data_IF_829287638253
#
_entry.id   IF_829287638253
#
_cell.length_a   1.000
_cell.length_b   1.000
_cell.length_c   1.000
_cell.angle_alpha   90.00
_cell.angle_beta   90.00
_cell.angle_gamma   90.00
#
_symmetry.space_group_name_H-M   'P 1'
#
loop_
_entity.id
_entity.type
_entity.pdbx_description
1 polymer ?
#
# COMPACT_ATOMS: atom_id res chain seq x y z
N UNK A 1 5.35 22.36 -8.21
CA UNK A 1 4.86 21.52 -7.10
C UNK A 1 3.83 20.98 -7.07
N UNK A 2 3.84 19.72 -7.04
CA UNK A 2 2.23 19.14 -6.96
C UNK A 2 1.53 19.24 -5.53
N UNK A 3 0.17 19.59 -6.07
CA UNK A 3 -1.20 20.18 -5.09
C UNK A 3 -1.19 18.57 -3.97
N UNK A 4 -0.47 18.80 -2.98
CA UNK A 4 -0.54 17.02 -1.82
C UNK A 4 -2.15 16.93 -1.87
N UNK A 5 -3.01 17.63 -1.83
CA UNK A 5 -4.35 17.18 -1.88
C UNK A 5 -4.84 16.44 -3.30
N UNK A 6 -4.78 17.38 -4.27
CA UNK A 6 -4.80 16.37 -5.89
C UNK A 6 -3.77 15.42 -5.64
N UNK A 7 -2.54 15.41 -4.74
CA UNK A 7 -2.06 13.68 -5.26
C UNK A 7 -3.54 12.21 -4.16
N UNK A 8 -2.99 12.97 -3.08
CA UNK A 8 -3.93 11.94 -2.28
C UNK A 8 -5.25 11.86 -2.95
N UNK A 9 -5.96 12.37 -3.64
CA UNK A 9 -7.32 12.44 -4.48
C UNK A 9 -7.25 11.71 -5.60
N UNK A 10 -6.29 11.58 -6.74
CA UNK A 10 -5.64 10.80 -7.46
C UNK A 10 -5.24 9.72 -7.73
N UNK A 11 -4.64 9.13 -6.47
CA UNK A 11 -4.63 7.97 -5.80
C UNK A 11 -5.79 7.24 -5.24
N UNK A 12 -5.82 5.82 -5.77
CA UNK A 12 -6.93 4.85 -4.77
C UNK A 12 -6.37 5.01 -3.14
N UNK A 13 -5.13 4.56 -3.40
CA UNK A 13 -5.03 4.46 -1.35
C UNK A 13 -5.06 5.76 -0.50
N UNK A 14 -5.30 7.03 -1.51
CA UNK A 14 -5.18 8.54 -0.55
C UNK A 14 -6.66 8.79 -0.93
N UNK A 15 -7.90 8.18 -1.74
CA UNK A 15 -9.08 8.33 -1.49
C UNK A 15 -9.78 7.63 -0.80
N UNK A 16 -8.81 6.16 -0.45
CA UNK A 16 -9.20 5.33 0.32
C UNK A 16 -9.33 5.74 1.81
N UNK A 17 -7.85 6.40 1.92
CA UNK A 17 -7.76 6.74 2.76
C UNK A 17 -8.74 8.15 3.70
N UNK A 18 -8.90 8.59 2.85
CA UNK A 18 -10.11 9.89 2.80
C UNK A 18 -11.16 9.46 3.34
N UNK A 19 -11.61 8.62 2.44
CA UNK A 19 -12.92 8.05 2.32
C UNK A 19 -13.50 7.32 4.17
N UNK A 20 -12.19 6.12 4.64
CA UNK A 20 -12.10 5.57 5.52
C UNK A 20 -12.01 6.68 6.68
N UNK A 21 -11.66 7.37 6.73
CA UNK A 21 -11.18 8.92 7.89
C UNK A 21 -13.03 9.89 7.94
N UNK A 22 -13.40 10.09 6.74
CA UNK A 22 -15.43 10.41 6.88
C UNK A 22 -15.87 9.51 7.70
N UNK A 23 -15.96 7.85 6.92
CA UNK A 23 -16.88 7.37 7.07
C UNK A 23 -16.16 5.98 9.18
N UNK A 24 -15.41 7.20 9.46
CA UNK A 24 -15.31 6.41 10.96
C UNK A 24 -15.74 7.50 11.71
N UNK A 25 -15.86 8.88 11.08
CA UNK A 25 -16.06 10.14 12.21
C UNK A 25 -17.65 10.65 11.98
N UNK A 26 -18.48 9.95 10.69
CA UNK A 26 -19.66 10.11 10.04
C UNK A 26 -20.19 8.67 10.07
N UNK A 27 -21.47 8.43 10.63
CA UNK A 27 -22.31 7.10 10.21
C UNK A 27 -23.21 6.86 9.39
N UNK A 28 -23.73 8.33 8.99
CA UNK A 28 -24.57 8.27 7.94
C UNK A 28 -23.94 8.16 6.59
N UNK A 29 -22.15 8.81 6.55
CA UNK A 29 -20.93 8.88 5.62
C UNK A 29 -21.19 6.75 5.38
N UNK A 30 -20.89 6.64 6.43
CA UNK A 30 -20.88 5.05 6.37
C UNK A 30 -21.56 4.39 5.97
N UNK A 31 -22.91 4.01 6.45
CA UNK A 31 -23.89 3.71 5.61
C UNK A 31 -23.76 4.15 4.26
N UNK A 32 -24.10 5.00 3.75
CA UNK A 32 -24.15 5.34 2.28
C UNK A 32 -23.11 4.99 1.69
N UNK A 33 -22.24 4.98 1.90
CA UNK A 33 -20.75 4.39 1.19
C UNK A 33 -20.95 2.58 1.37
N UNK A 34 -21.55 2.06 2.28
CA UNK A 34 -21.39 0.39 2.16
C UNK A 34 -22.47 0.23 1.38
N UNK A 35 -23.76 1.03 0.95
CA UNK A 35 -24.68 0.04 0.07
C UNK A 35 -24.57 0.73 -0.98
N UNK A 36 -24.09 2.03 -1.61
CA UNK A 36 -23.91 2.41 -2.70
C UNK A 36 -22.27 1.10 -3.36
N UNK A 37 -21.09 0.83 -1.84
CA UNK A 37 -20.26 0.45 -2.46
C UNK A 37 -20.57 -1.50 -2.83
N UNK A 38 -21.41 -1.82 -1.76
CA UNK A 38 -22.06 -3.26 -2.32
C UNK A 38 -22.88 -3.59 -3.39
N UNK A 39 -23.27 -2.27 -3.78
CA UNK A 39 -24.01 -2.97 -5.29
C UNK A 39 -22.66 -2.49 -6.65
N UNK A 40 -21.84 -2.01 -6.24
CA UNK A 40 -21.35 -1.44 -7.19
C UNK A 40 -19.89 -3.20 -7.45
N UNK A 41 -19.59 -3.46 -6.59
CA UNK A 41 -18.45 -4.56 -5.70
C UNK A 41 -18.73 -5.58 -7.16
N UNK A 42 -17.99 -5.91 -7.80
CA UNK A 42 -17.27 -7.02 -8.99
C UNK A 42 -17.65 -8.24 -7.82
N UNK A 43 -17.53 -8.48 -6.96
CA UNK A 43 -17.98 -9.64 -6.02
C UNK A 43 -18.24 -9.46 -4.56
N UNK A 44 -19.66 -9.01 -4.66
CA UNK A 44 -20.09 -8.82 -3.31
C UNK A 44 -20.69 -9.71 -2.94
N UNK A 45 -20.12 -9.89 -1.29
CA UNK A 45 -20.24 -10.93 -0.26
C UNK A 45 -21.88 -11.24 -0.10
N UNK A 46 -22.15 -12.18 1.13
CA UNK A 46 -23.58 -12.33 0.81
C UNK A 46 -23.63 -11.58 2.10
N UNK A 47 -24.97 -10.68 2.36
CA UNK A 47 -25.28 -9.71 3.49
C UNK A 47 -26.10 -10.88 3.65
N UNK A 48 -25.84 -10.89 5.55
CA UNK A 48 -26.18 -11.68 6.22
C UNK A 48 -27.38 -10.55 7.18
N UNK A 49 -28.54 -11.11 7.21
CA UNK A 49 -29.42 -10.41 8.39
C UNK A 49 -29.98 -10.94 9.36
N UNK A 50 -29.64 -10.73 10.73
CA UNK A 50 -30.34 -11.40 12.38
C UNK A 50 -31.81 -10.64 12.16
N UNK A 51 -33.16 -11.21 11.73
CA UNK A 51 -34.42 -10.81 11.87
C UNK A 51 -34.88 -11.77 13.06
N UNK A 52 -36.07 -10.90 13.36
CA UNK A 52 -36.36 -12.41 14.75
C UNK A 52 -37.54 -12.84 13.92
N UNK A 53 -38.42 -11.64 13.48
CA UNK A 53 -39.64 -12.28 12.29
C UNK A 53 -38.96 -11.73 10.86
N UNK A 54 -39.80 -12.59 9.98
CA UNK A 54 -39.93 -12.03 8.71
C UNK A 54 -40.77 -10.89 7.91
N UNK A 55 -41.30 -10.69 9.18
CA UNK A 55 -42.17 -9.19 8.99
C UNK A 55 -41.56 -8.11 9.63
N UNK A 56 -40.75 -8.19 10.59
CA UNK A 56 -39.93 -6.82 10.59
C UNK A 56 -38.54 -6.41 9.51
N UNK A 57 -38.50 -7.28 8.40
CA UNK A 57 -37.67 -7.46 7.41
C UNK A 57 -37.95 -5.47 7.02
N UNK A 58 -37.24 -4.84 7.23
CA UNK A 58 -37.16 -3.39 6.70
C UNK A 58 -36.01 -3.51 5.25
N UNK A 59 -36.88 -2.88 4.42
CA UNK A 59 -36.19 -2.91 2.89
C UNK A 59 -34.74 -2.07 3.04
N UNK A 60 -34.09 -2.76 2.18
CA UNK A 60 -32.48 -1.66 2.32
C UNK A 60 -32.40 -0.37 2.06
N UNK A 61 -31.75 0.37 2.28
CA UNK A 61 -31.60 2.11 1.96
C UNK A 61 -31.30 1.49 0.45
N UNK A 62 -31.77 3.07 -0.16
CA UNK A 62 -31.01 3.37 -1.46
C UNK A 62 -30.14 4.44 -1.65
N UNK A 63 -29.10 4.67 -1.62
CA UNK A 63 -28.31 5.72 -1.67
C UNK A 63 -27.98 5.82 -3.40
N UNK A 64 -27.85 7.31 -3.83
CA UNK A 64 -27.31 7.88 -4.99
C UNK A 64 -25.82 8.23 -4.69
N UNK A 65 -24.85 8.11 -5.78
CA UNK A 65 -23.37 8.99 -5.78
C UNK A 65 -23.41 9.86 -5.01
N UNK A 66 -24.72 11.15 -5.78
CA UNK A 66 -24.75 12.37 -5.41
C UNK A 66 -25.08 12.71 -3.66
N UNK A 67 -25.80 11.60 -2.81
CA UNK A 67 -26.86 11.63 -1.82
C UNK A 67 -25.05 11.81 -0.48
N UNK A 68 -24.31 10.22 -1.75
CA UNK A 68 -23.02 9.98 -0.97
C UNK A 68 -21.95 10.98 -0.50
N UNK A 69 -21.80 12.08 -2.21
CA UNK A 69 -20.93 12.95 -1.65
C UNK A 69 -21.60 14.43 -0.98
N UNK A 70 -22.67 14.38 -1.07
CA UNK A 70 -23.59 15.58 0.19
C UNK A 70 -23.45 15.17 1.45
N UNK A 71 -23.26 14.11 1.89
CA UNK A 71 -22.77 13.48 3.30
C UNK A 71 -21.39 13.61 3.83
N UNK A 72 -20.67 13.59 2.51
CA UNK A 72 -19.51 13.60 3.11
C UNK A 72 -18.74 15.31 3.09
N UNK A 73 -19.72 15.74 1.99
CA UNK A 73 -19.61 17.73 2.10
C UNK A 73 -20.22 18.37 3.23
N UNK A 74 -21.57 17.37 4.33
CA UNK A 74 -21.57 17.48 5.33
C UNK A 74 -20.81 17.86 6.75
N UNK A 75 -20.07 16.32 6.62
CA UNK A 75 -19.31 15.85 7.67
C UNK A 75 -18.64 16.78 8.23
N UNK A 76 -18.85 16.88 9.79
CA UNK A 76 -17.66 17.55 10.60
C UNK A 76 -16.19 17.18 10.55
N UNK A 77 -15.46 18.12 10.23
CA UNK A 77 -14.08 18.04 9.90
C UNK A 77 -13.42 19.16 10.91
N UNK A 78 -13.93 20.00 11.47
CA UNK A 78 -13.42 21.14 12.22
C UNK A 78 -11.96 20.74 13.24
N UNK A 79 -12.41 19.04 13.59
CA UNK A 79 -11.24 18.74 14.83
C UNK A 79 -10.68 17.27 14.05
N UNK A 80 -9.18 17.32 13.26
CA UNK A 80 -8.74 16.45 13.05
C UNK A 80 -8.19 15.31 14.15
N UNK A 81 -8.58 13.93 14.25
CA UNK A 81 -8.49 13.13 15.29
C UNK A 81 -7.43 11.83 14.58
N UNK A 82 -6.28 12.06 15.50
CA UNK A 82 -5.08 11.65 14.92
C UNK A 82 -4.91 9.97 15.20
N UNK A 83 -6.19 9.26 16.13
CA UNK A 83 -6.09 7.97 16.16
C UNK A 83 -6.96 7.42 14.68
N UNK A 84 -8.07 8.38 14.64
CA UNK A 84 -8.93 7.76 13.21
C UNK A 84 -7.72 7.90 12.25
N UNK A 85 -6.78 8.77 11.95
CA UNK A 85 -6.40 9.25 10.70
C UNK A 85 -5.71 8.16 10.80
N UNK A 86 -4.82 7.94 11.97
CA UNK A 86 -3.95 6.27 11.40
C UNK A 86 -4.45 5.43 11.50
N UNK A 87 -5.87 4.93 11.89
CA UNK A 87 -6.65 3.11 11.92
C UNK A 87 -6.97 3.58 10.23
N UNK A 88 -7.27 4.50 9.31
CA UNK A 88 -7.62 4.63 8.05
C UNK A 88 -6.38 4.69 7.09
N UNK A 89 -5.28 4.97 7.38
CA UNK A 89 -4.08 4.77 6.73
C UNK A 89 -3.69 3.68 6.77
N UNK A 90 -3.73 2.81 8.11
CA UNK A 90 -3.57 1.46 7.97
C UNK A 90 -4.53 0.65 7.40
N UNK A 91 -6.17 1.14 7.48
CA UNK A 91 -6.71 0.33 6.05
C UNK A 91 -7.01 0.75 4.99
N UNK A 92 -6.50 1.88 5.07
CA UNK A 92 -6.22 1.61 3.48
C UNK A 92 -5.06 0.99 2.57
N UNK A 93 -3.92 0.70 3.36
CA UNK A 93 -2.79 -0.42 3.03
C UNK A 93 -3.51 -1.72 3.26
N UNK A 94 -4.29 -1.81 4.42
CA UNK A 94 -4.68 -3.24 4.09
C UNK A 94 -5.48 -4.12 3.44
N UNK A 95 -6.10 -2.95 2.63
CA UNK A 95 -6.86 -3.24 1.17
C UNK A 95 -6.05 -2.76 0.16
N UNK A 96 -4.45 -2.84 -0.04
CA UNK A 96 -4.04 -2.77 -0.84
C UNK A 96 -3.58 -4.06 -2.35
N UNK A 97 -4.95 -4.72 -2.67
CA UNK A 97 -4.75 -5.73 -3.63
C UNK A 97 -4.48 -5.36 -5.43
N UNK A 98 -3.26 -6.28 -5.32
CA UNK A 98 -3.16 -6.25 -6.68
C UNK A 98 -3.60 -7.14 -7.82
N UNK A 99 -4.26 -8.48 -6.70
CA UNK A 99 -4.03 -9.98 -7.40
C UNK A 99 -5.74 -9.63 -8.05
N UNK A 100 -6.55 -8.97 -7.76
CA UNK A 100 -8.44 -8.42 -8.03
C UNK A 100 -8.38 -7.34 -8.53
N UNK A 101 -10.14 -6.88 -8.76
CA UNK A 101 -10.44 -6.04 -9.31
C UNK A 101 -10.53 -5.14 -7.59
N UNK A 102 -10.54 -3.58 -7.76
CA UNK A 102 -10.74 -2.93 -6.76
C UNK A 102 -12.11 -2.98 -6.02
N UNK A 103 -12.74 -2.95 -4.79
CA UNK A 103 -13.80 -3.33 -4.09
C UNK A 103 -14.49 -2.12 -3.78
N UNK A 104 -15.81 -2.56 -3.87
CA UNK A 104 -17.23 -1.61 -4.09
C UNK A 104 -16.69 -0.27 -3.82
N UNK A 105 -16.04 0.04 -2.55
CA UNK A 105 -15.76 1.20 -1.65
C UNK A 105 -14.45 1.82 -1.98
N UNK A 106 -13.94 1.41 -2.64
CA UNK A 106 -12.64 1.88 -3.97
C UNK A 106 -13.40 2.52 -5.22
N UNK A 107 -14.40 1.63 -5.40
CA UNK A 107 -15.20 1.82 -6.72
C UNK A 107 -16.05 3.43 -6.32
N UNK A 108 -16.54 3.45 -5.07
CA UNK A 108 -17.79 4.52 -4.80
C UNK A 108 -16.56 5.66 -4.71
N UNK A 109 -15.20 5.65 -4.31
CA UNK A 109 -14.19 6.53 -3.39
C UNK A 109 -13.55 7.18 -5.09
N UNK A 110 -13.63 6.46 -6.21
CA UNK A 110 -13.53 6.81 -7.55
C UNK A 110 -14.82 7.77 -8.55
N UNK A 111 -15.35 8.29 -8.23
CA UNK A 111 -16.66 8.17 -8.52
C UNK A 111 -16.22 9.80 -8.48
N UNK A 112 -16.82 10.58 -9.96
CA UNK A 112 -16.39 11.78 -9.68
C UNK A 112 -16.66 12.99 -8.65
N UNK A 113 -18.21 12.96 -8.64
CA UNK A 113 -18.79 13.51 -7.37
C UNK A 113 -18.14 13.03 -6.30
N UNK A 114 -17.92 11.91 -5.70
CA UNK A 114 -17.66 11.64 -4.22
C UNK A 114 -15.97 12.24 -4.01
N UNK A 115 -15.24 11.58 -5.32
CA UNK A 115 -13.80 12.16 -5.40
C UNK A 115 -14.14 13.96 -5.55
N UNK A 116 -14.85 14.35 -6.01
CA UNK A 116 -15.01 16.10 -5.35
C UNK A 116 -14.94 16.63 -4.42
N UNK A 117 -16.18 15.57 -3.54
CA UNK A 117 -16.06 15.72 -2.19
C UNK A 117 -15.15 15.51 -1.27
N UNK A 118 -14.40 14.63 -1.73
CA UNK A 118 -12.89 13.78 -1.07
C UNK A 118 -12.17 14.95 -0.76
N UNK A 119 -11.72 15.73 -1.83
CA UNK A 119 -10.94 17.47 -1.55
C UNK A 119 -10.90 17.73 -0.21
N UNK A 120 -12.36 18.48 0.35
CA UNK A 120 -12.04 18.99 1.33
C UNK A 120 -11.71 17.67 2.62
N UNK A 121 -12.06 16.94 2.74
CA UNK A 121 -11.37 15.46 3.79
C UNK A 121 -9.80 16.00 3.10
N UNK A 122 -8.97 15.55 2.13
CA UNK A 122 -8.02 15.47 2.35
C UNK A 122 -6.95 16.70 2.46
N UNK A 123 -7.89 17.77 1.75
CA UNK A 123 -6.80 19.10 2.49
C UNK A 123 -6.64 18.80 3.94
N UNK A 124 -7.62 18.50 4.78
CA UNK A 124 -7.33 18.34 6.30
C UNK A 124 -6.67 17.44 6.70
N UNK A 125 -6.56 16.44 5.99
CA UNK A 125 -5.34 15.20 6.34
C UNK A 125 -3.98 15.73 5.76
N UNK A 126 -4.13 16.43 4.63
CA UNK A 126 -2.38 16.66 4.44
C UNK A 126 -2.36 18.24 5.81
N UNK A 127 -2.82 18.95 5.79
CA UNK A 127 -2.41 19.53 7.13
C UNK A 127 -2.13 19.05 8.26
N UNK A 128 -3.17 18.11 8.43
CA UNK A 128 -2.99 17.30 9.97
C UNK A 128 -1.64 15.92 9.76
N UNK A 129 -1.18 15.99 8.93
CA UNK A 129 -0.14 14.30 8.47
C UNK A 129 1.31 15.13 7.66
N UNK A 130 2.02 16.33 8.48
CA UNK A 130 3.58 16.52 8.07
C UNK A 130 4.16 15.47 7.33
N UNK A 131 4.33 14.55 7.25
CA UNK A 131 5.12 13.68 7.62
C UNK A 131 4.81 13.20 6.22
N UNK A 132 3.51 13.33 5.35
CA UNK A 132 3.33 12.91 3.81
C UNK A 132 4.86 12.96 3.27
N UNK A 133 5.11 13.82 3.11
CA UNK A 133 6.22 14.34 2.03
C UNK A 133 7.50 14.11 2.79
N UNK A 134 7.97 13.34 3.70
CA UNK A 134 8.98 13.07 5.26
C UNK A 134 9.50 12.15 3.72
N UNK A 135 11.16 12.44 3.84
CA UNK A 135 12.25 11.88 3.28
C UNK A 135 13.11 11.12 4.32
N UNK A 136 14.05 10.05 3.75
CA UNK A 136 14.35 9.23 4.54
C UNK A 136 14.85 9.55 5.79
N UNK A 137 14.44 9.45 6.96
CA UNK A 137 15.25 9.36 8.14
C UNK A 137 16.86 8.48 8.14
N UNK A 138 18.50 8.79 8.87
CA UNK A 138 19.31 8.01 8.78
C UNK A 138 19.00 6.95 9.64
N UNK A 139 18.16 7.25 10.68
CA UNK A 139 17.78 5.63 11.61
C UNK A 139 16.29 5.44 11.42
N UNK A 140 16.11 4.24 11.08
CA UNK A 140 15.19 3.37 10.42
C UNK A 140 14.95 1.86 10.91
N UNK A 141 13.87 1.44 11.15
CA UNK A 141 13.50 0.40 11.91
C UNK A 141 12.86 -0.73 10.75
N UNK A 142 13.66 -2.02 11.00
CA UNK A 142 13.16 -3.15 10.32
C UNK A 142 12.07 -4.28 11.31
N UNK A 143 11.58 -4.85 10.67
CA UNK A 143 10.61 -5.33 11.56
C UNK A 143 10.74 -7.29 11.35
N UNK A 144 11.34 -8.07 12.16
CA UNK A 144 10.75 -9.48 12.42
C UNK A 144 9.91 -10.38 12.87
N UNK A 145 9.10 -10.88 11.91
CA UNK A 145 7.68 -11.03 12.62
C UNK A 145 7.70 -12.92 13.90
N UNK A 146 8.91 -12.38 14.17
CA UNK A 146 9.28 -13.60 15.18
C UNK A 146 9.25 -12.92 16.76
N UNK A 147 9.52 -13.83 17.54
CA UNK A 147 10.14 -13.29 18.98
C UNK A 147 11.28 -12.92 19.33
N UNK A 148 11.72 -12.34 20.29
CA UNK A 148 13.32 -11.36 20.32
C UNK A 148 14.68 -12.81 20.40
N UNK A 149 14.26 -14.26 20.95
CA UNK A 149 15.04 -14.82 20.93
C UNK A 149 14.72 -15.97 19.71
N UNK A 150 14.18 -15.68 18.74
CA UNK A 150 14.11 -16.55 17.31
C UNK A 150 14.26 -15.39 16.58
N UNK A 151 14.50 -14.04 16.49
CA UNK A 151 14.66 -13.39 15.17
C UNK A 151 15.74 -13.54 14.53
N UNK A 152 15.98 -13.22 13.93
CA UNK A 152 16.98 -13.61 12.91
C UNK A 152 17.92 -12.21 12.65
N UNK A 153 18.99 -12.24 12.34
CA UNK A 153 20.28 -11.22 12.03
C UNK A 153 19.59 -11.11 10.66
N UNK A 154 19.83 -9.33 10.65
CA UNK A 154 19.65 -8.61 9.29
C UNK A 154 20.41 -9.34 7.95
N UNK A 155 19.39 -9.65 7.02
CA UNK A 155 20.72 -10.32 6.20
C UNK A 155 21.32 -9.98 5.34
N UNK A 156 22.35 -10.49 4.86
CA UNK A 156 23.70 -9.64 4.36
C UNK A 156 23.87 -9.72 3.05
N UNK A 157 23.55 -10.15 2.10
CA UNK A 157 23.82 -10.41 0.79
C UNK A 157 22.65 -9.94 -0.44
N UNK A 158 22.71 -8.68 -0.39
CA UNK A 158 22.11 -7.88 -1.36
C UNK A 158 21.88 -7.99 -3.00
N UNK A 159 23.10 -7.83 -2.94
CA UNK A 159 23.66 -8.63 -4.44
C UNK A 159 23.40 -10.11 -4.59
N UNK A 160 23.14 -11.08 -3.70
CA UNK A 160 23.14 -12.04 -4.36
C UNK A 160 21.58 -12.30 -4.57
N UNK A 161 20.44 -11.53 -3.73
CA UNK A 161 18.96 -11.56 -4.12
C UNK A 161 18.26 -10.75 -4.85
N UNK A 162 19.75 -9.45 -5.11
CA UNK A 162 19.05 -9.07 -6.12
C UNK A 162 19.33 -9.65 -7.61
N UNK A 163 20.50 -10.32 -7.55
CA UNK A 163 20.96 -11.39 -8.74
C UNK A 163 19.69 -12.78 -9.22
N UNK A 164 19.04 -13.59 -7.75
CA UNK A 164 18.40 -14.09 -7.88
C UNK A 164 16.99 -13.63 -8.54
N UNK A 165 16.49 -12.24 -7.80
CA UNK A 165 15.39 -11.90 -8.41
C UNK A 165 15.23 -11.57 -9.97
N UNK A 166 16.60 -11.09 -10.36
CA UNK A 166 16.65 -10.87 -11.93
C UNK A 166 16.32 -12.06 -12.87
N UNK A 167 16.62 -12.93 -12.60
CA UNK A 167 17.03 -14.09 -13.02
C UNK A 167 15.48 -14.84 -12.99
N UNK A 168 15.26 -14.82 -11.91
CA UNK A 168 13.57 -15.50 -11.65
C UNK A 168 12.55 -14.56 -12.58
N UNK A 169 12.65 -12.98 -12.42
CA UNK A 169 11.81 -12.17 -13.27
C UNK A 169 12.09 -13.00 -14.76
N UNK A 170 13.03 -12.68 -15.58
CA UNK A 170 13.50 -12.80 -16.99
C UNK A 170 12.95 -14.50 -17.05
N UNK A 171 12.98 -15.74 -16.35
CA UNK A 171 12.56 -16.96 -16.66
C UNK A 171 11.32 -17.13 -16.49
N UNK A 172 10.66 -16.01 -15.44
CA UNK A 172 9.33 -16.54 -15.00
C UNK A 172 8.06 -15.62 -16.30
N UNK A 173 8.73 -14.99 -16.71
CA UNK A 173 8.41 -14.08 -17.88
C UNK A 173 8.68 -14.54 -19.14
N UNK A 174 9.25 -15.02 -19.35
CA UNK A 174 9.63 -16.37 -20.54
C UNK A 174 8.89 -17.38 -20.16
N UNK A 175 8.68 -18.28 -19.39
CA UNK A 175 7.84 -18.91 -18.98
C UNK A 175 6.33 -18.94 -19.43
N UNK A 176 5.78 -17.32 -18.68
CA UNK A 176 4.66 -17.00 -18.75
C UNK A 176 4.24 -16.61 -19.94
N UNK A 177 4.95 -16.19 -21.37
CA UNK A 177 5.13 -15.86 -22.81
C UNK A 177 4.56 -17.24 -23.39
N UNK A 178 5.38 -18.23 -22.67
CA UNK A 178 4.99 -19.70 -23.29
C UNK A 178 3.50 -20.32 -23.22
N UNK A 179 3.53 -20.39 -22.01
CA UNK A 179 2.43 -21.23 -21.09
C UNK A 179 1.18 -20.50 -20.93
N UNK A 180 1.17 -19.60 -20.53
CA UNK A 180 -0.60 -18.67 -20.44
C UNK A 180 -0.84 -18.28 -21.49
N UNK A 181 -2.41 -18.06 -21.46
CA UNK A 181 -3.37 -17.32 -22.00
C UNK A 181 -3.28 -16.55 -22.48
N UNK A 182 -3.38 -15.33 -23.85
CA UNK A 182 -2.85 -14.43 -23.92
C UNK A 182 -4.07 -13.37 -23.64
N UNK A 183 -5.42 -13.78 -23.51
CA UNK A 183 -6.99 -13.20 -23.32
C UNK A 183 -6.06 -12.69 -21.61
N UNK A 184 -6.15 -11.46 -20.74
CA UNK A 184 -5.88 -10.80 -20.00
C UNK A 184 -7.19 -10.96 -18.75
N UNK A 185 -8.35 -11.74 -19.59
CA UNK A 185 -9.21 -11.93 -18.28
C UNK A 185 -9.22 -13.58 -17.66
N UNK A 186 -8.18 -14.16 -18.84
CA UNK A 186 -8.09 -15.83 -18.18
C UNK A 186 -8.16 -15.76 -16.40
N UNK A 187 -8.34 -16.70 -15.56
CA UNK A 187 -8.06 -17.02 -14.41
C UNK A 187 -7.04 -17.54 -13.79
N UNK A 188 -5.57 -16.52 -14.34
CA UNK A 188 -4.09 -16.77 -14.09
C UNK A 188 -4.12 -15.96 -12.64
N UNK A 189 -3.22 -16.60 -11.92
CA UNK A 189 -2.52 -15.76 -10.92
C UNK A 189 -1.69 -15.87 -10.54
N UNK A 190 -0.63 -15.49 -9.74
CA UNK A 190 1.06 -15.44 -8.92
C UNK A 190 1.63 -14.45 -8.47
N UNK A 191 2.37 -13.91 -9.62
CA UNK A 191 3.50 -12.43 -9.23
C UNK A 191 3.09 -11.58 -9.35
N UNK A 192 2.46 -10.69 -8.74
CA UNK A 192 1.73 -9.60 -8.90
C UNK A 192 3.14 -8.18 -8.09
N UNK A 193 4.30 -8.81 -7.55
CA UNK A 193 4.89 -7.98 -6.87
C UNK A 193 5.93 -7.34 -7.79
N UNK A 194 6.28 -6.08 -7.36
CA UNK A 194 7.49 -5.16 -8.31
C UNK A 194 8.14 -4.96 -7.93
N UNK A 195 8.80 -5.33 -6.78
CA UNK A 195 9.97 -5.37 -5.85
C UNK A 195 10.32 -5.86 -5.03
N UNK A 196 11.81 -6.30 -5.18
CA UNK A 196 12.15 -8.46 -4.41
C UNK A 196 11.75 -7.82 -2.77
N UNK A 197 11.00 -8.90 -2.70
CA UNK A 197 10.23 -8.90 -1.51
C UNK A 197 11.43 -9.48 0.36
N UNK A 198 12.82 -9.84 -0.21
CA UNK A 198 13.78 -10.61 0.14
C UNK A 198 14.95 -9.36 0.59
N UNK A 199 14.41 -8.36 -0.04
CA UNK A 199 15.40 -7.15 0.42
C UNK A 199 15.18 -6.75 2.00
N UNK A 200 16.58 -6.30 2.20
CA UNK A 200 15.70 -5.44 3.96
C UNK A 200 15.29 -4.18 3.45
N UNK A 201 13.90 -4.37 4.47
CA UNK A 201 12.78 -3.07 4.12
C UNK A 201 12.96 -1.93 5.34
N UNK A 202 13.00 -1.15 5.78
CA UNK A 202 12.96 -0.02 6.72
C UNK A 202 11.71 1.08 6.93
N UNK A 203 10.98 1.41 8.09
CA UNK A 203 10.58 2.78 7.97
C UNK A 203 11.43 3.84 8.81
N UNK A 204 10.79 4.87 8.67
CA UNK A 204 11.00 5.89 9.68
C UNK A 204 10.21 6.22 10.99
N UNK A 205 10.03 4.88 11.44
CA UNK A 205 8.52 5.06 12.87
C UNK A 205 8.49 3.34 13.03
N UNK A 206 8.80 3.09 14.24
CA UNK A 206 8.59 1.68 15.10
C UNK A 206 6.94 1.09 14.61
N UNK A 207 6.15 2.42 15.02
CA UNK A 207 4.50 2.00 14.56
C UNK A 207 4.61 1.78 13.33
N UNK A 208 4.86 2.91 12.40
CA UNK A 208 4.61 2.50 10.77
C UNK A 208 4.92 1.10 10.57
N UNK A 209 6.50 0.78 10.73
CA UNK A 209 7.23 -0.11 10.49
C UNK A 209 6.05 -1.65 11.10
N UNK A 210 5.40 -1.82 11.90
CA UNK A 210 4.42 -2.69 12.62
C UNK A 210 3.23 -2.86 12.13
N UNK A 211 2.62 -1.11 11.34
CA UNK A 211 1.48 -1.42 11.34
C UNK A 211 0.99 -0.88 9.81
N UNK A 212 2.17 -0.44 8.67
CA UNK A 212 2.21 -0.13 7.54
C UNK A 212 2.32 -1.29 6.12
N UNK A 213 2.06 -2.49 6.55
CA UNK A 213 2.56 -3.82 6.11
C UNK A 213 1.14 -4.24 5.14
N UNK A 214 1.64 -3.83 3.90
CA UNK A 214 1.11 -5.35 2.76
C UNK A 214 0.42 -6.54 3.00
N UNK A 215 -0.84 -6.82 2.64
CA UNK A 215 -0.40 -7.96 3.26
C UNK A 215 -0.20 -9.24 4.75
N UNK A 216 -0.81 -8.15 5.39
CA UNK A 216 -0.67 -8.61 6.78
C UNK A 216 -1.28 -9.69 7.41
N UNK A 217 -0.83 -10.75 7.70
CA UNK A 217 -1.52 -11.97 8.08
C UNK A 217 -1.61 -12.18 9.46
N UNK A 218 -1.88 -10.82 10.18
CA UNK A 218 -2.53 -11.39 11.78
C UNK A 218 -1.21 -11.62 12.53
N UNK A 219 -0.05 -11.60 12.41
CA UNK A 219 1.16 -11.20 13.26
C UNK A 219 0.75 -11.26 14.74
N UNK A 220 0.83 -11.44 15.74
CA UNK A 220 0.73 -11.14 16.95
C UNK A 220 2.30 -10.90 17.63
N UNK A 221 3.20 -11.53 16.94
CA UNK A 221 4.56 -10.77 18.11
C UNK A 221 5.29 -10.54 16.52
N UNK A 222 6.31 -9.34 17.30
CA UNK A 222 7.39 -9.10 16.50
C UNK A 222 8.59 -8.42 17.36
N UNK A 223 9.55 -8.29 16.57
CA UNK A 223 10.97 -7.83 16.92
C UNK A 223 11.35 -7.06 16.00
N UNK A 224 11.41 -5.57 16.28
CA UNK A 224 11.82 -4.48 16.35
C UNK A 224 13.40 -3.77 16.17
N UNK A 225 14.14 -3.86 15.05
CA UNK A 225 15.33 -3.64 14.99
C UNK A 225 15.79 -2.05 14.25
N UNK A 226 16.78 -1.56 15.29
CA UNK A 226 17.14 -0.23 14.39
C UNK A 226 17.77 -0.52 13.82
N UNK A 227 17.94 0.35 12.79
CA UNK A 227 18.69 0.08 11.47
C UNK A 227 19.33 1.95 11.40
N UNK A 228 20.67 1.74 10.77
CA UNK A 228 21.07 2.76 10.65
C UNK A 228 22.18 2.80 8.91
N UNK A 229 20.84 3.61 8.06
CA UNK A 229 21.24 3.47 6.58
C UNK A 229 22.20 4.92 6.07
N UNK A 230 23.13 4.38 5.69
CA UNK A 230 23.96 5.45 5.21
C UNK A 230 24.09 5.30 3.64
N UNK A 231 24.33 5.87 2.57
CA UNK A 231 24.52 5.97 1.03
C UNK A 231 23.70 7.47 0.44
N UNK A 232 23.74 6.92 -0.71
CA UNK A 232 22.82 7.47 -1.55
C UNK A 232 21.55 6.53 -2.07
N UNK A 233 19.95 7.42 -1.80
CA UNK A 233 18.77 7.47 -1.79
C UNK A 233 18.04 7.54 -2.86
N UNK A 234 17.09 6.90 -4.22
CA UNK A 234 16.62 7.35 -4.38
C UNK A 234 15.11 7.59 -3.51
N UNK A 235 14.55 8.83 -4.58
CA UNK A 235 12.90 8.72 -3.54
C UNK A 235 12.25 8.55 -4.47
N UNK A 236 11.09 7.79 -4.69
CA UNK A 236 9.47 8.26 -4.94
C UNK A 236 8.60 8.80 -4.36
N UNK A 237 8.33 9.82 -5.31
CA UNK A 237 7.49 10.67 -4.01
C UNK A 237 6.17 10.92 -5.21
N UNK A 238 6.01 10.25 -6.58
CA UNK A 238 5.14 10.71 -7.04
C UNK A 238 5.05 9.38 -8.12
N UNK A 239 3.87 8.50 -8.75
CA UNK A 239 3.41 7.81 -10.02
C UNK A 239 4.85 8.07 -11.09
N UNK A 240 4.70 9.82 -11.28
CA UNK A 240 5.96 9.88 -12.45
C UNK A 240 6.83 9.45 -12.77
N UNK A 241 7.53 9.61 -10.84
CA UNK A 241 8.80 9.17 -10.26
C UNK A 241 9.21 7.36 -10.54
N UNK A 242 8.39 7.29 -9.94
CA UNK A 242 8.39 5.70 -10.23
C UNK A 242 8.50 4.93 -12.12
N UNK A 243 7.56 6.20 -12.74
CA UNK A 243 7.81 5.72 -14.27
C UNK A 243 8.94 6.10 -14.67
N UNK A 244 9.67 7.18 -14.42
CA UNK A 244 10.74 7.52 -14.58
C UNK A 244 11.80 6.21 -14.01
N UNK A 245 11.42 5.73 -12.84
CA UNK A 245 13.02 4.52 -12.73
C UNK A 245 12.10 3.93 -13.58
N UNK A 246 11.53 3.27 -14.21
CA UNK A 246 10.80 2.37 -14.97
C UNK A 246 11.45 2.47 -16.51
N UNK A 247 11.87 3.53 -16.41
CA UNK A 247 12.21 3.77 -18.02
C UNK A 247 13.79 4.45 -18.06
N UNK A 248 14.21 4.51 -16.88
CA UNK A 248 15.71 4.26 -16.74
C UNK A 248 16.73 3.01 -16.81
N UNK A 249 15.33 2.41 -16.59
CA UNK A 249 16.11 0.52 -15.57
C UNK A 249 14.91 -0.34 -15.98
N UNK A 250 14.77 -0.42 -17.67
CA UNK A 250 13.62 -1.30 -17.88
C UNK A 250 13.78 -2.86 -17.86
N UNK A 251 12.72 -3.77 -17.16
CA UNK A 251 12.60 -4.75 -17.28
C UNK A 251 10.91 -5.16 -17.42
N UNK A 252 10.50 -5.79 -18.78
CA UNK A 252 9.41 -6.09 -19.06
C UNK A 252 8.68 -7.23 -18.24
N UNK A 253 7.90 -7.42 -18.27
CA UNK A 253 7.08 -8.17 -17.41
C UNK A 253 6.23 -8.73 -17.82
N UNK A 254 5.66 -8.27 -18.69
CA UNK A 254 4.06 -7.93 -19.27
C UNK A 254 3.49 -9.47 -19.48
N UNK A 255 4.03 -10.47 -20.23
CA UNK A 255 3.30 -11.90 -19.56
C UNK A 255 2.82 -12.34 -18.17
N UNK A 256 4.04 -12.02 -17.41
CA UNK A 256 3.63 -13.29 -15.98
C UNK A 256 2.74 -11.90 -14.90
N UNK A 257 2.69 -10.80 -15.11
CA UNK A 257 1.81 -9.99 -14.46
C UNK A 257 0.31 -9.41 -15.14
N UNK A 258 0.19 -9.78 -16.48
CA UNK A 258 -0.79 -9.59 -17.93
C UNK A 258 -2.36 -9.65 -16.77
N UNK A 259 -2.75 -10.96 -16.38
CA UNK A 259 -4.10 -11.34 -15.52
C UNK A 259 -3.99 -10.36 -13.97
N UNK A 260 -3.48 -10.32 -13.15
CA UNK A 260 -3.38 -9.69 -11.71
C UNK A 260 -3.47 -8.62 -11.87
N UNK A 261 -2.03 -7.91 -13.22
CA UNK A 261 -2.25 -6.24 -13.40
C UNK A 261 -3.53 -5.69 -13.68
N UNK A 262 -4.18 -6.80 -14.90
CA UNK A 262 -5.49 -6.52 -15.36
C UNK A 262 -6.38 -6.20 -14.90
N UNK A 263 -6.64 -7.02 -13.61
CA UNK A 263 -7.82 -6.55 -12.76
C UNK A 263 -7.50 -5.20 -11.97
N UNK A 264 -6.77 -5.31 -11.92
CA UNK A 264 -6.36 -3.92 -10.54
C UNK A 264 -6.71 -2.78 -11.32
N UNK A 265 -5.87 -2.27 -12.85
CA UNK A 265 -6.05 -1.46 -13.88
C UNK A 265 -6.95 -1.61 -14.98
N UNK A 266 -7.82 -2.44 -15.40
CA UNK A 266 -8.15 -2.58 -16.78
C UNK A 266 -7.41 -2.54 -17.86
N UNK A 267 -5.94 -2.58 -17.66
CA UNK A 267 -4.76 -2.58 -19.11
C UNK A 267 -4.47 -3.68 -19.38
N UNK A 268 -4.85 -3.96 -20.67
CA UNK A 268 -4.42 -4.90 -21.62
C UNK A 268 -3.25 -4.05 -22.56
N UNK A 269 -2.25 -4.46 -21.87
CA UNK A 269 -0.79 -3.90 -22.54
C UNK A 269 0.52 -4.31 -22.04
N UNK A 270 1.80 -3.92 -22.53
CA UNK A 270 2.88 -4.11 -22.01
C UNK A 270 3.39 -3.53 -20.69
N UNK A 271 3.82 -4.77 -19.75
CA UNK A 271 3.94 -3.79 -18.36
C UNK A 271 5.93 -3.76 -18.49
N UNK A 272 6.39 -2.45 -17.69
CA UNK A 272 7.65 -2.47 -16.74
C UNK A 272 7.55 -2.64 -15.31
N UNK A 273 8.87 -3.11 -14.52
CA UNK A 273 9.13 -2.85 -13.15
C UNK A 273 10.59 -2.66 -13.66
N UNK A 274 11.25 -2.03 -12.86
CA UNK A 274 12.54 -1.19 -12.66
C UNK A 274 13.67 -2.66 -12.37
N UNK A 275 14.41 -3.14 -13.75
CA UNK A 275 15.46 -3.49 -13.24
C UNK A 275 16.53 -3.63 -11.91
N UNK A 276 15.83 -3.67 -10.76
CA UNK A 276 16.57 -3.33 -9.65
C UNK A 276 17.68 -3.61 -8.96
N UNK A 277 18.50 -4.89 -9.97
CA UNK A 277 20.14 -5.19 -9.92
C UNK A 277 20.73 -4.00 -10.57
N UNK A 278 20.24 -3.67 -11.58
CA UNK A 278 20.84 -2.13 -12.24
C UNK A 278 20.39 -0.89 -11.61
N UNK A 279 19.48 -1.41 -11.06
CA UNK A 279 18.99 0.24 -9.51
C UNK A 279 20.44 0.40 -8.95
N UNK A 280 20.68 -0.81 -8.19
CA UNK A 280 21.88 -0.80 -7.58
C UNK A 280 23.22 -0.58 -7.96
N UNK A 281 23.49 -0.47 -9.10
CA UNK A 281 24.43 0.02 -9.67
C UNK A 281 25.01 1.57 -9.12
N UNK A 282 23.53 2.09 -9.00
CA UNK A 282 23.67 3.40 -9.08
C UNK A 282 22.99 4.24 -7.37
N UNK A 283 22.36 3.48 -6.63
CA UNK A 283 21.62 3.41 -5.10
C UNK A 283 21.86 2.68 -4.63
N UNK A 284 21.97 3.21 -3.34
CA UNK A 284 22.34 2.04 -1.97
C UNK A 284 20.89 1.70 -1.76
N UNK A 285 20.01 2.73 -1.78
CA UNK A 285 17.98 2.52 -1.20
C UNK A 285 17.09 2.83 -2.04
N UNK A 286 16.19 2.25 -2.27
CA UNK A 286 14.85 3.40 -2.59
C UNK A 286 14.10 3.68 -1.94
N UNK A 287 13.62 4.93 -1.76
CA UNK A 287 12.79 4.61 -0.55
C UNK A 287 11.06 5.29 -1.21
N UNK A 288 10.08 5.11 -1.07
CA UNK A 288 8.85 5.17 -1.40
C UNK A 288 8.07 6.13 -0.20
N UNK A 289 8.14 7.19 -0.67
CA UNK A 289 7.23 7.86 0.70
C UNK A 289 5.93 7.63 1.08
N UNK A 290 5.26 8.02 1.23
CA UNK A 290 3.80 8.14 1.87
C UNK A 290 2.88 9.09 1.10
N UNK A 291 3.30 10.27 0.68
CA UNK A 291 2.54 10.29 -0.75
C UNK A 291 2.98 9.75 -2.04
N UNK A 292 4.10 9.50 -2.47
CA UNK A 292 4.25 8.33 -3.28
C UNK A 292 3.58 7.17 -3.29
N UNK A 293 2.90 6.27 -2.12
CA UNK A 293 2.26 5.23 -2.03
C UNK A 293 0.91 6.39 -2.24
N UNK A 294 0.83 6.68 -1.70
CA UNK A 294 -0.78 6.57 -1.50
C UNK A 294 -1.47 7.68 -2.71
N UNK A 295 -0.53 8.12 -3.11
CA UNK A 295 -0.65 8.44 -4.77
C UNK A 295 -0.90 7.64 -5.96
N UNK A 296 -0.30 6.43 -6.29
CA UNK A 296 0.11 5.80 -6.64
C UNK A 296 0.35 4.14 -6.85
N UNK A 297 -0.31 3.80 -5.38
CA UNK A 297 -0.54 2.41 -5.08
C UNK A 297 -1.96 1.63 -5.73
N UNK A 298 -1.80 0.82 -6.23
CA UNK A 298 -2.72 0.07 -6.96
C UNK A 298 -3.99 0.94 -8.35
N UNK A 299 -2.85 1.54 -8.39
CA UNK A 299 -3.46 2.13 -10.22
C UNK A 299 -2.47 1.72 -11.01
N UNK A 300 -3.27 1.83 -12.46
CA UNK A 300 -2.15 1.70 -14.01
C UNK A 300 -1.25 3.60 -13.23
N UNK A 301 0.18 3.11 -13.70
CA UNK A 301 1.28 4.21 -13.61
C UNK A 301 1.48 4.26 -15.24
N UNK A 302 1.41 4.89 -16.10
CA UNK A 302 1.62 5.06 -17.52
C UNK A 302 3.33 5.57 -17.70
N UNK A 303 4.16 4.66 -18.39
CA UNK A 303 5.19 4.96 -18.26
C UNK A 303 5.74 5.66 -20.09
N UNK A 304 4.50 5.28 -20.96
CA UNK A 304 4.55 5.86 -22.22
C UNK A 304 3.32 5.47 -22.97
N UNK A 305 3.00 5.34 -24.37
CA UNK A 305 1.95 5.19 -25.29
C UNK A 305 2.00 3.36 -25.02
N UNK A 306 3.29 2.48 -25.02
CA UNK A 306 3.24 1.23 -24.91
C UNK A 306 3.15 0.64 -23.52
N UNK A 307 4.03 1.12 -22.82
CA UNK A 307 4.38 0.50 -21.88
C UNK A 307 3.37 1.36 -19.97
N UNK A 308 2.47 0.20 -19.46
CA UNK A 308 1.93 0.54 -17.83
C UNK A 308 2.98 0.35 -16.67
N UNK A 309 3.12 0.18 -15.87
CA UNK A 309 3.26 -0.15 -14.41
C UNK A 309 2.12 -0.19 -13.28
N UNK A 310 2.84 -0.93 -12.04
CA UNK A 310 2.08 -0.74 -11.00
C UNK A 310 2.93 -1.04 -9.86
N UNK A 311 2.90 -0.60 -8.93
CA UNK A 311 3.89 -0.16 -7.90
C UNK A 311 2.77 -1.25 -6.72
N UNK A 312 4.00 -2.73 -6.53
CA UNK A 312 2.55 -3.78 -6.07
C UNK A 312 3.64 -4.37 -5.02
N UNK A 313 3.28 -4.43 -3.84
CA UNK A 313 4.05 -5.49 -3.03
C UNK A 313 5.29 -4.09 -1.69
N UNK A 314 4.74 -3.08 -1.97
CA UNK A 314 5.45 -1.95 -1.16
C UNK A 314 4.76 -0.88 -0.53
N UNK A 315 4.50 -1.10 0.54
CA UNK A 315 3.95 -0.27 1.65
C UNK A 315 4.81 0.90 1.50
N UNK A 316 3.69 1.82 2.33
CA UNK A 316 4.02 3.77 2.48
C UNK A 316 5.47 3.68 3.07
N UNK A 317 6.25 4.91 3.22
CA UNK A 317 7.23 5.57 3.66
C UNK A 317 8.24 4.54 4.05
N UNK A 318 8.55 3.52 3.36
CA UNK A 318 9.52 1.93 3.20
C UNK A 318 10.71 2.28 2.09
N UNK A 319 11.83 1.97 2.79
CA UNK A 319 12.81 1.85 2.46
C UNK A 319 13.40 0.51 1.97
N UNK A 320 13.53 0.30 0.83
CA UNK A 320 14.21 -0.52 0.20
C UNK A 320 15.71 -1.22 0.01
N UNK A 321 16.35 -1.41 0.61
CA UNK A 321 18.03 -1.48 0.61
C UNK A 321 19.06 -2.38 -0.54
N UNK A 322 19.36 -1.77 -1.40
CA UNK A 322 19.83 -2.51 -2.61
C UNK A 322 20.82 -3.16 -2.28
N UNK A 323 21.64 -2.02 -1.16
CA UNK A 323 23.60 -2.69 -1.29
C UNK A 323 23.42 -2.78 0.65
N UNK A 324 24.60 -3.09 0.92
CA UNK A 324 24.99 -3.50 2.39
C UNK A 324 25.31 -2.36 3.08
N UNK A 325 24.69 -1.06 2.89
CA UNK A 325 24.70 0.03 3.35
C UNK A 325 23.90 0.59 4.33
N UNK A 326 23.09 -0.35 5.03
CA UNK A 326 22.57 -0.56 5.85
C UNK A 326 22.92 -1.67 6.94
N UNK A 327 22.79 -1.11 8.28
CA UNK A 327 23.17 -2.12 9.19
C UNK A 327 22.54 -1.87 10.55
N UNK A 328 22.03 -2.79 11.32
CA UNK A 328 21.37 -2.90 12.75
C UNK A 328 22.85 -1.60 13.59
N UNK A 329 21.42 -0.87 14.06
CA UNK A 329 22.04 -0.15 15.16
C UNK A 329 22.39 -0.07 16.66
N UNK A 330 23.51 -0.21 17.78
CA UNK A 330 23.61 -0.66 18.25
C UNK A 330 22.74 0.35 19.99
N UNK A 331 21.35 0.50 19.19
CA UNK A 331 20.39 0.99 20.58
C UNK A 331 19.68 -0.29 21.07
N UNK A 332 19.83 -1.61 20.51
CA UNK A 332 18.89 -2.76 21.05
C UNK A 332 17.80 -3.19 20.73
N UNK A 333 17.28 -3.83 20.08
CA UNK A 333 16.32 -4.92 19.55
C UNK A 333 15.33 -4.38 20.38
N UNK A 334 13.61 -3.89 20.26
CA UNK A 334 12.91 -3.59 20.44
C UNK A 334 11.44 -4.98 20.67
N UNK A 335 11.00 -5.37 21.75
CA UNK A 335 9.82 -6.80 21.07
C UNK A 335 8.65 -6.35 21.11
N UNK A 336 7.87 -6.36 19.87
CA UNK A 336 6.25 -5.94 19.75
C UNK A 336 4.99 -6.77 20.07
N UNK A 337 4.55 -6.55 20.60
CA UNK A 337 2.95 -7.38 20.83
C UNK A 337 2.21 -7.26 20.18
N UNK A 338 1.18 -8.07 19.88
CA UNK A 338 -0.56 -7.45 19.62
C UNK A 338 -1.56 -8.25 19.94
N UNK A 339 -2.15 -7.76 21.09
CA UNK A 339 -4.02 -8.62 20.82
C UNK A 339 -4.14 -9.20 19.71
N UNK A 340 -5.08 -10.25 19.90
CA UNK A 340 -5.46 -10.66 18.81
C UNK A 340 -6.93 -10.16 17.86
N UNK A 341 -7.43 -9.75 19.04
CA UNK A 341 -8.83 -8.77 18.97
C UNK A 341 -8.12 -7.04 19.10
N UNK A 342 -7.31 -7.03 18.70
CA UNK A 342 -6.53 -5.32 19.06
C UNK A 342 -5.70 -5.43 17.93
N UNK A 343 -5.81 -4.44 16.76
CA UNK A 343 -5.27 -4.03 15.88
C UNK A 343 -3.77 -2.93 16.23
N UNK A 344 -3.89 -2.52 17.30
CA UNK A 344 -2.39 -2.01 18.59
C UNK A 344 -1.46 -2.42 18.51
N UNK A 345 -0.36 -2.04 18.41
CA UNK A 345 1.07 -2.90 18.52
C UNK A 345 1.27 -2.31 19.84
N UNK A 346 1.09 -3.05 20.97
CA UNK A 346 2.01 -3.05 22.79
C UNK A 346 3.54 -3.05 22.16
N UNK A 347 4.29 -2.22 22.99
CA UNK A 347 5.86 -2.32 22.84
C UNK A 347 6.65 -2.31 24.30
N UNK A 348 7.42 -3.12 24.29
CA UNK A 348 8.60 -3.98 25.60
C UNK A 348 9.74 -3.36 24.71
N UNK A 349 10.48 -2.55 25.56
CA UNK A 349 11.79 -2.55 25.32
C UNK A 349 12.31 -2.88 26.45
N UNK A 350 12.64 -3.76 26.13
CA UNK A 350 13.78 -5.17 27.42
C UNK A 350 14.80 -4.16 27.82
N UNK A 351 14.78 -4.27 29.27
CA UNK A 351 16.19 -3.64 30.00
C UNK A 351 17.16 -3.93 29.17
N UNK A 352 18.05 -3.03 28.06
CA UNK A 352 19.73 -3.35 27.97
C UNK A 352 20.05 -4.15 28.72
N UNK A 353 21.01 -5.36 28.84
CA UNK A 353 21.72 -5.52 29.65
C UNK A 353 23.16 -5.22 30.12
N UNK A 354 22.77 -3.98 30.91
CA UNK A 354 24.20 -3.32 31.42
C UNK A 354 25.17 -3.57 31.84
#
# INVERSE_FOLDING_TARGET
MTNLTDALVRGPRGRRMCLEYVARTDEAVRTAVFWVGHEQDPNPGVLLRFVGDASDRKQDPTYTDDAVAALIDGADLTEIRVDIVRDSLQRSVDLARYWQEPDGEDVVAALPVVRGALRRVAERLVAAIPELTATRGAVQWAVDWRPLNDAAPLESAPAAVLAEWTRAQREGEARAAREWPADPRANVSGTWWSVPQRLLTTRGSVLDALELVEDFLGWEIATVIPVRGAGETLEIRSPDDWAHLCRAYPMEVTASRRHDWFRVTGRDGRWLIPDWQRVSERWDAVHLTMVGYLSAATQLIDIDAEYGSVIGGWGPDSTIWLTDAAREWDQGREHGTRPKDDWRWTRLVLPGDQ
#
